data_IF_125979618845
#
_entry.id   IF_125979618845
#
_cell.length_a   1.000
_cell.length_b   1.000
_cell.length_c   1.000
_cell.angle_alpha   90.00
_cell.angle_beta   90.00
_cell.angle_gamma   90.00
#
_symmetry.space_group_name_H-M   'P 1'
#
loop_
_entity.id
_entity.type
_entity.pdbx_description
1 polymer ?
#
# COMPACT_ATOMS: atom_id res chain seq x y z
N UNK A 1 18.57 -43.38 -42.89
CA UNK A 1 19.05 -43.14 -41.48
C UNK A 1 19.47 -41.42 -41.47
N UNK A 2 20.50 -41.07 -42.39
CA UNK A 2 20.53 -39.85 -42.28
C UNK A 2 19.96 -38.61 -42.65
N UNK A 3 18.83 -38.72 -43.01
CA UNK A 3 17.71 -37.63 -43.54
C UNK A 3 16.78 -37.24 -41.66
N UNK A 4 16.48 -38.68 -40.66
CA UNK A 4 15.83 -38.81 -39.93
C UNK A 4 16.36 -37.46 -38.67
N UNK A 5 17.50 -38.15 -38.89
CA UNK A 5 18.99 -37.20 -37.46
C UNK A 5 18.59 -35.58 -37.56
N UNK A 6 18.68 -35.56 -38.76
CA UNK A 6 19.01 -33.48 -39.22
C UNK A 6 17.83 -33.07 -38.59
N UNK A 7 16.13 -33.63 -38.74
CA UNK A 7 14.76 -33.19 -38.26
C UNK A 7 14.94 -32.97 -36.97
N UNK A 8 15.16 -33.75 -36.31
CA UNK A 8 15.79 -33.95 -34.31
C UNK A 8 16.26 -32.93 -33.56
N UNK A 9 17.51 -32.58 -34.57
CA UNK A 9 18.42 -31.52 -34.09
C UNK A 9 17.36 -29.77 -34.43
N UNK A 10 16.75 -29.95 -35.58
CA UNK A 10 15.80 -28.54 -35.45
C UNK A 10 14.75 -28.67 -34.55
N UNK A 11 13.79 -29.84 -34.30
CA UNK A 11 12.97 -29.66 -33.13
C UNK A 11 13.67 -29.23 -31.97
N UNK A 12 14.83 -29.32 -31.57
CA UNK A 12 15.54 -29.46 -30.30
C UNK A 12 15.73 -27.90 -29.58
N UNK A 13 16.22 -26.79 -30.81
CA UNK A 13 15.72 -25.79 -31.27
C UNK A 13 14.48 -24.64 -31.00
N UNK A 14 13.19 -25.47 -31.52
CA UNK A 14 12.11 -24.87 -31.38
C UNK A 14 11.51 -24.63 -30.19
N UNK A 15 12.10 -25.72 -29.31
CA UNK A 15 11.20 -25.65 -27.69
C UNK A 15 11.98 -24.93 -26.56
N UNK A 16 12.56 -23.88 -27.44
CA UNK A 16 13.16 -23.14 -26.46
C UNK A 16 12.62 -21.72 -26.19
N UNK A 17 11.47 -21.39 -26.59
CA UNK A 17 10.60 -20.54 -26.53
C UNK A 17 9.67 -20.19 -25.32
N UNK A 18 9.46 -19.52 -24.46
CA UNK A 18 8.95 -19.05 -23.16
C UNK A 18 9.46 -19.54 -21.48
N UNK A 19 11.14 -18.96 -21.63
CA UNK A 19 11.82 -19.23 -20.49
C UNK A 19 11.36 -17.94 -20.29
N UNK A 20 10.87 -16.87 -19.52
CA UNK A 20 10.78 -15.74 -18.99
C UNK A 20 11.80 -15.09 -18.88
N UNK A 21 11.69 -13.82 -19.57
CA UNK A 21 13.48 -12.98 -19.73
C UNK A 21 13.40 -12.48 -18.25
N UNK A 22 14.97 -13.27 -18.20
CA UNK A 22 15.55 -12.96 -16.16
C UNK A 22 15.09 -11.60 -16.20
N UNK A 23 15.15 -11.71 -14.90
CA UNK A 23 14.27 -10.10 -14.35
C UNK A 23 15.70 -9.13 -14.22
N UNK A 24 15.49 -8.04 -15.12
CA UNK A 24 16.89 -7.11 -14.86
C UNK A 24 17.38 -6.55 -14.10
N UNK A 25 16.15 -6.77 -12.68
CA UNK A 25 16.79 -6.07 -11.66
C UNK A 25 16.63 -6.50 -10.55
N UNK A 26 17.52 -6.68 -9.53
CA UNK A 26 17.89 -7.36 -8.15
C UNK A 26 16.55 -6.94 -7.14
N UNK A 27 16.22 -7.87 -6.38
CA UNK A 27 15.42 -7.51 -5.01
C UNK A 27 16.04 -6.64 -4.24
N UNK A 28 14.90 -5.62 -3.99
CA UNK A 28 15.39 -4.35 -2.98
C UNK A 28 16.03 -5.06 -1.81
N UNK A 29 16.81 -4.63 -1.40
CA UNK A 29 17.22 -5.17 0.37
C UNK A 29 17.44 -4.08 1.06
N UNK A 30 17.53 -4.04 2.45
CA UNK A 30 18.03 -3.57 3.82
C UNK A 30 19.96 -3.53 3.56
N UNK A 31 20.84 -2.71 3.59
CA UNK A 31 22.05 -3.09 3.61
C UNK A 31 22.78 -2.99 5.09
N UNK A 32 23.94 -2.76 5.28
CA UNK A 32 24.27 -3.09 6.97
C UNK A 32 24.04 -1.79 7.50
N UNK A 33 24.36 -0.70 6.61
CA UNK A 33 23.88 0.78 7.22
C UNK A 33 22.63 1.38 7.32
N UNK A 34 21.55 0.44 7.11
CA UNK A 34 20.23 0.12 7.42
C UNK A 34 19.15 0.84 5.78
N UNK A 35 20.20 1.14 4.74
CA UNK A 35 19.53 2.14 3.76
C UNK A 35 18.59 0.70 2.55
N UNK A 36 17.28 1.31 2.06
CA UNK A 36 17.65 0.44 0.90
C UNK A 36 18.73 0.26 -0.35
N UNK A 37 18.40 -0.57 -0.87
CA UNK A 37 19.58 -0.94 -2.01
C UNK A 37 19.01 -1.65 -2.95
N UNK A 38 18.96 -1.33 -4.24
CA UNK A 38 18.61 -1.81 -6.10
C UNK A 38 19.85 -1.91 -6.80
N UNK A 39 20.36 -2.95 -7.01
CA UNK A 39 21.14 -3.02 -7.99
C UNK A 39 22.92 -2.43 -7.77
N UNK A 40 23.09 -2.95 -6.11
CA UNK A 40 23.83 -1.98 -5.83
C UNK A 40 23.94 -0.75 -5.49
N UNK A 41 22.88 0.63 -5.47
CA UNK A 41 22.80 1.21 -5.58
C UNK A 41 21.75 1.77 -4.35
N UNK A 42 21.95 2.82 -3.62
CA UNK A 42 21.06 3.47 -3.08
C UNK A 42 19.38 3.30 -3.43
N UNK A 43 18.52 3.01 -2.73
CA UNK A 43 17.13 3.26 -3.44
C UNK A 43 16.37 4.28 -2.47
N UNK A 44 16.12 5.43 -3.22
CA UNK A 44 15.03 6.30 -2.72
C UNK A 44 13.91 6.73 -3.55
N UNK A 45 12.76 7.37 -3.22
CA UNK A 45 11.87 6.78 -3.77
C UNK A 45 10.35 8.45 -3.08
N UNK A 46 9.46 8.94 -4.17
CA UNK A 46 8.73 9.80 -4.13
C UNK A 46 8.00 8.68 -4.61
N UNK A 47 6.87 7.35 -4.00
CA UNK A 47 5.77 6.82 -5.00
C UNK A 47 4.40 7.45 -4.74
N UNK A 48 3.28 6.27 -4.91
CA UNK A 48 1.99 6.69 -4.65
C UNK A 48 1.27 5.68 -3.97
N UNK A 49 0.26 6.20 -3.05
CA UNK A 49 -0.97 4.93 -2.86
C UNK A 49 -1.69 4.53 -4.11
N UNK A 50 -1.90 3.44 -4.32
CA UNK A 50 -2.20 2.63 -5.92
C UNK A 50 -3.06 1.63 -5.11
N UNK A 51 -4.12 1.63 -4.18
CA UNK A 51 -5.26 0.50 -3.64
C UNK A 51 -5.30 -0.22 -4.81
N UNK A 52 -6.17 0.25 -5.59
CA UNK A 52 -7.42 -0.46 -6.67
C UNK A 52 -6.40 -0.31 -7.80
N UNK A 53 -5.19 -0.92 -8.06
CA UNK A 53 -4.12 -1.03 -9.37
C UNK A 53 -4.41 -2.81 -9.75
N UNK A 54 -5.40 -3.65 -8.73
CA UNK A 54 -5.31 -4.89 -8.99
C UNK A 54 -6.39 -5.03 -9.55
N UNK A 55 -7.80 -4.21 -8.93
CA UNK A 55 -9.06 -3.90 -10.06
C UNK A 55 -9.12 -3.90 -11.02
N UNK A 56 -8.20 -2.77 -11.35
CA UNK A 56 -8.16 -2.47 -12.84
C UNK A 56 -7.64 -3.30 -14.03
N UNK A 57 -6.71 -4.18 -13.21
CA UNK A 57 -6.02 -5.13 -13.95
C UNK A 57 -7.22 -6.03 -14.49
N UNK A 58 -8.21 -6.51 -13.87
CA UNK A 58 -9.13 -7.32 -14.17
C UNK A 58 -9.95 -7.63 -15.11
N UNK A 59 -10.01 -8.77 -15.69
CA UNK A 59 -10.99 -9.17 -17.30
C UNK A 59 -12.45 -8.94 -16.51
N UNK A 60 -12.67 -9.23 -15.19
CA UNK A 60 -14.34 -8.70 -14.67
C UNK A 60 -14.56 -7.40 -14.31
N UNK A 61 -15.72 -7.40 -13.59
CA UNK A 61 -16.17 -6.21 -12.82
C UNK A 61 -15.59 -5.67 -11.99
N UNK A 62 -15.16 -4.01 -12.36
CA UNK A 62 -14.43 -3.45 -12.02
C UNK A 62 -12.93 -3.31 -12.55
N UNK A 63 -12.93 -3.84 -13.81
CA UNK A 63 -11.70 -3.89 -14.78
C UNK A 63 -11.83 -2.87 -15.57
N UNK A 64 -10.50 -2.09 -15.98
CA UNK A 64 -10.45 -1.34 -16.72
C UNK A 64 -8.53 -1.39 -17.24
N UNK A 65 -8.07 -2.11 -17.96
CA UNK A 65 -7.09 -2.29 -18.15
C UNK A 65 -6.27 -1.01 -19.07
N UNK A 66 -6.76 -0.36 -19.93
CA UNK A 66 -6.86 0.94 -20.94
C UNK A 66 -6.62 1.94 -19.81
N UNK A 67 -7.25 2.07 -18.66
CA UNK A 67 -7.04 3.04 -17.95
C UNK A 67 -5.70 2.72 -16.92
N UNK A 68 -5.58 1.43 -16.40
CA UNK A 68 -4.59 0.61 -16.02
C UNK A 68 -3.36 1.15 -16.77
N UNK A 69 -3.39 0.55 -17.95
CA UNK A 69 -1.81 1.57 -18.50
C UNK A 69 -1.62 2.83 -18.60
N UNK A 70 -2.49 3.32 -18.97
CA UNK A 70 -2.50 5.12 -19.34
C UNK A 70 -2.08 5.55 -17.75
N UNK A 71 -2.90 4.75 -16.53
CA UNK A 71 -2.39 5.47 -15.04
C UNK A 71 -0.85 4.83 -14.80
N UNK A 72 0.01 3.80 -15.15
CA UNK A 72 1.28 3.33 -15.44
C UNK A 72 2.10 4.20 -15.87
N UNK A 73 1.98 4.00 -16.92
CA UNK A 73 2.69 4.99 -18.10
C UNK A 73 3.00 6.61 -17.70
N UNK A 74 1.70 7.01 -17.35
CA UNK A 74 1.60 8.79 -16.51
C UNK A 74 2.72 8.56 -15.53
N UNK A 75 2.08 7.63 -14.49
CA UNK A 75 2.90 7.99 -13.20
C UNK A 75 4.51 7.17 -13.57
N UNK A 76 4.20 6.52 -14.53
CA UNK A 76 6.45 6.56 -14.62
C UNK A 76 6.84 7.70 -15.23
N UNK A 77 5.98 8.47 -16.28
CA UNK A 77 6.62 9.59 -17.09
C UNK A 77 6.86 10.63 -15.41
N UNK A 78 6.63 10.77 -14.91
CA UNK A 78 6.63 11.83 -13.71
C UNK A 78 7.60 11.12 -12.50
N UNK A 79 8.35 9.93 -12.95
CA UNK A 79 8.99 9.54 -12.36
C UNK A 79 8.91 8.32 -10.74
N UNK A 80 7.64 8.23 -10.90
CA UNK A 80 6.81 7.08 -9.99
C UNK A 80 7.96 6.12 -10.15
N UNK A 81 8.29 5.15 -9.27
CA UNK A 81 8.45 4.18 -9.27
C UNK A 81 8.24 2.80 -8.33
N UNK A 82 7.52 3.11 -7.44
CA UNK A 82 7.13 2.51 -6.43
C UNK A 82 5.79 2.58 -6.06
N UNK A 83 4.71 1.94 -6.26
CA UNK A 83 3.19 1.89 -5.45
C UNK A 83 3.08 0.87 -4.23
N UNK A 84 2.28 1.31 -3.58
CA UNK A 84 1.45 0.97 -2.49
C UNK A 84 -0.12 0.26 -3.02
N UNK A 85 -0.57 -1.24 -2.54
CA UNK A 85 -1.30 -1.50 -3.48
C UNK A 85 -1.72 -2.59 -2.13
N UNK A 86 -2.95 -2.88 -2.72
CA UNK A 86 -4.17 -3.45 -1.70
C UNK A 86 -3.69 -4.72 -2.37
N UNK A 87 -3.78 -6.23 -2.47
CA UNK A 87 -3.74 -6.74 -2.61
C UNK A 87 -5.43 -7.33 -3.10
N UNK A 88 -6.50 -7.25 -2.68
CA UNK A 88 -7.59 -7.17 -3.02
C UNK A 88 -8.63 -7.09 -1.54
N UNK A 89 -10.14 -6.78 -1.86
CA UNK A 89 -10.74 -6.71 -0.37
C UNK A 89 -11.25 -8.06 -0.06
N UNK A 90 -11.69 -8.29 1.14
CA UNK A 90 -12.75 -9.28 1.76
C UNK A 90 -14.09 -8.77 1.96
N UNK A 91 -14.98 -9.98 1.95
CA UNK A 91 -16.18 -10.12 2.54
C UNK A 91 -17.25 -10.48 1.54
N UNK A 92 -18.49 -9.83 1.65
CA UNK A 92 -18.98 -10.48 0.40
C UNK A 92 -19.56 -8.49 -0.19
N UNK A 93 -19.92 -8.86 -1.71
CA UNK A 93 -20.02 -7.24 -2.42
C UNK A 93 -21.23 -6.63 -1.61
N UNK A 94 -21.52 -5.42 -2.04
CA UNK A 94 -23.29 -4.56 -1.75
C UNK A 94 -23.00 -3.53 -0.21
N UNK A 95 -21.62 -3.72 0.33
CA UNK A 95 -21.87 -2.79 1.59
C UNK A 95 -21.07 -1.81 1.23
N UNK A 96 -21.78 -0.52 1.16
CA UNK A 96 -22.04 0.61 0.58
C UNK A 96 -20.25 1.43 1.08
N UNK A 97 -19.82 1.24 2.11
CA UNK A 97 -18.35 1.91 2.92
C UNK A 97 -17.79 0.80 1.78
N UNK A 98 -17.38 -0.28 2.09
CA UNK A 98 -16.62 -1.14 1.39
C UNK A 98 -16.56 -1.30 -0.34
N UNK A 99 -15.43 -1.11 -0.82
CA UNK A 99 -14.86 -1.08 -2.23
C UNK A 99 -15.48 -2.74 -2.86
N UNK A 100 -16.15 -2.57 -4.04
CA UNK A 100 -16.71 -3.80 -4.68
C UNK A 100 -16.03 -3.89 -6.52
N UNK A 101 -15.19 -5.04 -6.66
CA UNK A 101 -15.54 -6.44 -6.29
C UNK A 101 -14.38 -6.75 -4.98
N UNK A 102 -15.27 -7.34 -4.57
CA UNK A 102 -13.81 -8.25 -3.49
C UNK A 102 -13.17 -9.36 -3.88
N UNK A 103 -11.89 -9.46 -3.73
CA UNK A 103 -10.90 -10.27 -3.90
C UNK A 103 -11.44 -11.76 -3.01
N UNK A 104 -11.30 -11.93 -1.81
CA UNK A 104 -12.11 -13.11 -0.94
C UNK A 104 -13.82 -12.91 -0.29
N UNK A 105 -14.61 -13.53 -1.31
CA UNK A 105 -15.90 -13.64 -0.34
C UNK A 105 -16.35 -14.29 0.65
N UNK A 106 -15.72 -15.01 0.49
CA UNK A 106 -15.67 -16.24 1.68
C UNK A 106 -14.01 -16.52 2.05
N UNK A 107 -13.96 -17.15 3.70
CA UNK A 107 -12.73 -17.42 4.30
C UNK A 107 -12.29 -18.60 2.78
N UNK A 108 -11.11 -18.37 2.36
CA UNK A 108 -10.30 -19.23 1.20
C UNK A 108 -10.85 -19.57 -0.26
N UNK A 109 -12.22 -18.58 -0.19
CA UNK A 109 -12.81 -18.15 -1.57
C UNK A 109 -12.54 -17.30 -2.34
N UNK A 110 -12.06 -17.34 -3.34
CA UNK A 110 -11.07 -16.00 -3.86
C UNK A 110 -11.93 -15.61 -5.27
N UNK A 111 -12.21 -14.76 -5.97
CA UNK A 111 -12.38 -14.05 -6.53
C UNK A 111 -11.35 -14.12 -7.88
N UNK A 112 -11.51 -15.30 -8.68
CA UNK A 112 -10.30 -15.37 -10.05
C UNK A 112 -10.17 -14.42 -10.89
N UNK A 113 -11.10 -13.59 -11.20
CA UNK A 113 -10.97 -12.36 -12.20
C UNK A 113 -10.24 -11.65 -11.12
N UNK A 114 -10.38 -11.38 -10.15
CA UNK A 114 -9.13 -10.29 -9.47
C UNK A 114 -7.91 -10.96 -8.89
N UNK A 115 -7.89 -11.88 -8.75
CA UNK A 115 -6.53 -12.33 -8.54
C UNK A 115 -5.84 -12.57 -10.08
N UNK A 116 -6.43 -12.63 -10.96
CA UNK A 116 -5.89 -12.30 -12.51
C UNK A 116 -5.36 -10.66 -12.72
N UNK A 117 -6.31 -9.95 -12.31
CA UNK A 117 -6.25 -8.46 -12.32
C UNK A 117 -4.84 -8.07 -11.57
N UNK A 118 -4.45 -8.68 -10.30
CA UNK A 118 -3.35 -8.28 -9.46
C UNK A 118 -2.05 -9.36 -10.19
N UNK A 119 -2.30 -9.89 -10.66
CA UNK A 119 -1.05 -10.88 -11.73
C UNK A 119 -0.85 -10.37 -13.03
N UNK A 120 -1.68 -9.54 -13.52
CA UNK A 120 -1.49 -8.55 -14.85
C UNK A 120 -1.04 -7.38 -14.54
N UNK A 121 -1.53 -6.42 -13.46
CA UNK A 121 -0.72 -5.26 -13.00
C UNK A 121 0.32 -5.74 -12.61
N UNK A 122 1.12 -6.79 -11.76
CA UNK A 122 2.44 -7.00 -11.39
C UNK A 122 3.40 -7.35 -12.74
N UNK A 123 2.78 -8.02 -13.80
CA UNK A 123 3.10 -7.84 -14.83
C UNK A 123 3.50 -6.52 -15.97
N UNK A 124 2.67 -5.55 -15.92
CA UNK A 124 2.30 -4.10 -16.24
C UNK A 124 2.92 -2.99 -15.47
N UNK A 125 3.60 -3.81 -13.72
CA UNK A 125 4.68 -2.69 -13.30
C UNK A 125 6.27 -3.17 -13.48
N UNK A 126 6.39 -4.42 -13.95
CA UNK A 126 7.88 -5.35 -14.25
C UNK A 126 7.73 -4.55 -16.06
N UNK A 127 6.55 -4.37 -16.80
CA UNK A 127 7.27 -3.48 -18.07
C UNK A 127 7.34 -2.43 -18.22
N UNK A 128 7.63 -2.00 -16.47
CA UNK A 128 7.74 -0.75 -16.85
C UNK A 128 8.99 0.22 -15.39
N UNK A 129 9.91 -1.32 -15.39
CA UNK A 129 10.61 -1.32 -13.89
C UNK A 129 9.89 -0.42 -12.77
N UNK A 130 8.51 -0.69 -12.32
CA UNK A 130 8.10 -0.13 -11.17
C UNK A 130 7.73 -1.30 -10.01
N UNK A 131 7.91 -0.99 -8.90
CA UNK A 131 7.96 -1.73 -8.10
C UNK A 131 6.67 -1.54 -7.12
N UNK A 132 5.86 -2.68 -6.31
CA UNK A 132 4.88 -2.71 -5.61
C UNK A 132 5.43 -3.02 -3.59
N UNK A 133 4.47 -2.43 -3.47
CA UNK A 133 4.89 -3.12 -1.65
C UNK A 133 2.90 -3.25 -1.90
N UNK A 134 2.93 -4.18 -1.42
CA UNK A 134 1.39 -5.40 -1.13
C UNK A 134 1.11 -5.84 0.20
N UNK A 135 -0.13 -4.88 0.51
CA UNK A 135 -0.36 -5.21 1.82
C UNK A 135 -1.67 -6.49 1.50
N UNK A 136 -1.44 -6.93 2.85
CA UNK A 136 -2.37 -8.22 2.85
C UNK A 136 -3.83 -8.30 3.39
N UNK A 137 -3.63 -7.09 4.50
CA UNK A 137 -5.16 -6.87 5.02
C UNK A 137 -5.56 -5.28 5.64
N UNK A 138 -6.24 -5.52 5.84
CA UNK A 138 -6.62 -3.41 6.98
C UNK A 138 -7.50 -3.57 8.13
N UNK A 139 -7.06 -2.93 9.10
CA UNK A 139 -7.87 -2.13 9.97
C UNK A 139 -8.99 -1.47 9.78
N UNK A 140 -9.24 -0.93 8.62
CA UNK A 140 -10.44 -0.35 8.27
C UNK A 140 -11.29 -1.12 7.62
N UNK A 141 -12.71 -0.65 7.75
CA UNK A 141 -13.84 -1.11 7.15
C UNK A 141 -13.78 -1.05 5.26
N UNK A 142 -13.03 -0.32 4.71
CA UNK A 142 -13.53 0.02 3.45
C UNK A 142 -12.91 -1.41 2.59
N UNK A 143 -11.93 -2.20 2.66
CA UNK A 143 -11.64 -3.11 2.52
C UNK A 143 -12.04 -4.68 2.72
N UNK A 144 -12.81 -4.47 4.00
CA UNK A 144 -13.74 -5.47 5.03
C UNK A 144 -12.41 -5.51 5.96
N UNK A 145 -11.77 -6.28 5.83
CA UNK A 145 -10.60 -6.06 6.50
C UNK A 145 -10.99 -7.27 8.10
N UNK A 146 -9.81 -6.53 9.24
CA UNK A 146 -10.43 -6.89 10.84
C UNK A 146 -12.18 -7.41 11.15
N UNK A 147 -12.95 -6.50 10.37
CA UNK A 147 -14.60 -6.90 10.68
C UNK A 147 -14.59 -8.15 9.87
N UNK A 148 -13.92 -8.12 8.63
CA UNK A 148 -14.61 -9.62 8.03
C UNK A 148 -14.46 -10.86 8.63
N UNK A 149 -13.05 -10.68 8.93
CA UNK A 149 -11.80 -11.90 9.62
C UNK A 149 -13.02 -11.81 10.61
N UNK A 150 -13.40 -11.30 11.84
CA UNK A 150 -14.17 -11.54 13.22
C UNK A 150 -15.53 -12.26 12.60
N UNK A 151 -16.28 -11.42 11.34
CA UNK A 151 -17.46 -12.04 11.12
C UNK A 151 -17.35 -13.66 10.89
N UNK A 152 -16.41 -13.79 9.86
CA UNK A 152 -16.10 -15.32 9.53
C UNK A 152 -15.53 -16.34 10.56
N UNK A 153 -14.83 -15.78 11.92
CA UNK A 153 -14.32 -16.34 12.65
C UNK A 153 -15.64 -16.45 13.84
N UNK A 154 -16.86 -16.28 13.32
CA UNK A 154 -17.60 -16.28 14.24
C UNK A 154 -18.33 -15.21 15.49
N UNK A 155 -17.65 -14.24 15.43
CA UNK A 155 -17.82 -12.40 15.97
C UNK A 155 -19.14 -12.17 16.16
N UNK A 156 -20.02 -12.17 15.62
CA UNK A 156 -21.08 -11.69 14.88
C UNK A 156 -21.06 -10.98 13.16
N UNK A 157 -21.69 -10.14 12.55
CA UNK A 157 -22.23 -9.44 11.83
C UNK A 157 -21.53 -8.47 11.84
N UNK A 158 -20.28 -8.70 10.78
CA UNK A 158 -19.53 -6.85 10.50
C UNK A 158 -20.09 -5.83 10.87
N UNK A 159 -19.38 -4.86 11.63
CA UNK A 159 -19.88 -3.83 12.06
C UNK A 159 -19.33 -2.31 11.08
N UNK A 160 -20.08 -2.02 10.54
CA UNK A 160 -20.03 -0.94 9.57
C UNK A 160 -20.06 0.26 10.11
N UNK A 161 -18.95 1.30 10.09
CA UNK A 161 -19.47 2.81 11.16
C UNK A 161 -20.21 3.55 10.46
N UNK A 162 -20.69 3.84 9.16
CA UNK A 162 -21.64 4.41 8.63
C UNK A 162 -22.99 4.21 8.99
N UNK A 163 -23.43 2.95 9.54
CA UNK A 163 -24.50 2.38 10.34
C UNK A 163 -24.50 2.97 11.46
N UNK A 164 -23.67 1.98 12.04
CA UNK A 164 -23.33 1.43 13.88
C UNK A 164 -22.81 2.40 13.88
N UNK A 165 -22.07 3.64 14.18
CA UNK A 165 -20.77 4.50 14.21
C UNK A 165 -19.43 3.98 14.44
N UNK A 166 -18.93 4.88 14.35
CA UNK A 166 -17.18 4.59 14.80
C UNK A 166 -16.79 3.97 16.41
N UNK A 167 -17.84 4.33 17.46
CA UNK A 167 -17.36 3.72 18.50
C UNK A 167 -17.75 2.30 18.72
N UNK A 168 -18.46 1.80 18.15
CA UNK A 168 -19.28 0.24 18.26
C UNK A 168 -18.43 -0.59 16.91
N UNK A 169 -17.42 0.09 15.93
CA UNK A 169 -16.54 -0.32 15.23
C UNK A 169 -15.07 -0.57 15.71
N UNK A 170 -14.69 0.61 16.91
CA UNK A 170 -13.47 0.30 16.83
C UNK A 170 -13.91 -0.85 18.46
N UNK A 171 -14.84 -0.84 19.10
CA UNK A 171 -15.32 -1.86 20.06
C UNK A 171 -15.71 -3.52 19.52
N UNK A 172 -15.76 -3.62 18.14
CA UNK A 172 -15.60 -4.51 17.62
C UNK A 172 -14.21 -4.88 16.90
N UNK A 173 -13.51 -4.38 16.18
CA UNK A 173 -12.56 -4.82 15.87
C UNK A 173 -11.47 -4.97 16.51
N UNK A 174 -11.27 -4.05 18.13
CA UNK A 174 -10.24 -4.69 18.89
C UNK A 174 -10.92 -6.51 19.25
N UNK A 175 -11.83 -7.00 18.94
CA UNK A 175 -11.45 -8.28 19.12
C UNK A 175 -10.52 -9.26 18.26
N UNK A 176 -10.20 -8.47 17.19
CA UNK A 176 -9.00 -9.01 16.18
C UNK A 176 -7.87 -9.94 17.10
N UNK A 177 -6.78 -8.97 17.61
CA UNK A 177 -5.58 -9.32 17.92
C UNK A 177 -5.68 -10.74 19.18
N UNK A 178 -7.32 -10.71 19.70
CA UNK A 178 -7.04 -11.85 20.84
C UNK A 178 -8.13 -12.80 19.98
N UNK A 179 -8.82 -12.89 18.58
CA UNK A 179 -9.54 -14.26 18.24
C UNK A 179 -8.38 -14.97 17.55
N UNK A 180 -8.03 -16.20 17.99
CA UNK A 180 -7.13 -16.96 17.22
C UNK A 180 -8.02 -17.61 15.87
N UNK A 181 -9.01 -17.85 16.03
CA UNK A 181 -9.93 -17.80 14.59
C UNK A 181 -9.58 -17.11 13.79
N UNK A 182 -9.53 -15.55 13.98
CA UNK A 182 -9.66 -14.86 12.88
C UNK A 182 -8.36 -14.60 12.46
N UNK A 183 -7.21 -14.66 13.17
CA UNK A 183 -5.87 -14.77 13.27
C UNK A 183 -5.45 -15.98 12.53
N UNK A 184 -5.98 -17.50 12.36
CA UNK A 184 -5.64 -18.30 11.53
C UNK A 184 -6.12 -17.95 9.68
N UNK A 185 -7.54 -17.51 10.05
CA UNK A 185 -8.29 -17.36 8.57
C UNK A 185 -6.97 -16.00 7.73
N UNK A 186 -6.52 -15.28 8.57
CA UNK A 186 -5.64 -14.40 7.77
C UNK A 186 -4.27 -15.25 7.19
N UNK A 187 -3.94 -15.86 8.33
CA UNK A 187 -2.82 -16.80 8.42
C UNK A 187 -2.54 -17.31 7.05
N UNK A 188 -4.13 -18.16 6.45
CA UNK A 188 -3.72 -18.86 5.35
C UNK A 188 -4.43 -17.76 4.39
N UNK A 189 -4.90 -16.79 4.42
CA UNK A 189 -4.82 -15.95 3.04
C UNK A 189 -3.30 -15.13 2.84
N UNK A 190 -2.47 -15.33 4.00
CA UNK A 190 -1.39 -14.94 4.04
C UNK A 190 -0.21 -15.87 2.86
N UNK A 191 -0.54 -17.38 3.45
CA UNK A 191 -0.05 -18.68 2.52
C UNK A 191 -0.28 -18.55 1.19
N UNK A 192 -1.88 -18.46 0.68
CA UNK A 192 -1.91 -18.46 -0.28
C UNK A 192 -1.92 -17.32 -1.32
N UNK A 193 -1.99 -16.10 -1.05
CA UNK A 193 -1.48 -14.92 -1.39
C UNK A 193 0.17 -15.26 -1.69
N UNK A 194 1.43 -14.88 -0.84
CA UNK A 194 3.06 -15.15 -0.72
C UNK A 194 3.16 -16.06 -1.49
N UNK A 195 2.52 -17.34 -1.96
CA UNK A 195 2.78 -18.49 -2.38
C UNK A 195 2.04 -18.46 -4.19
N UNK A 196 1.42 -17.61 -4.12
CA UNK A 196 0.88 -17.55 -5.50
C UNK A 196 2.03 -17.49 -7.01
N UNK A 197 1.47 -17.96 -8.12
CA UNK A 197 2.41 -17.60 -8.82
C UNK A 197 1.76 -17.01 -10.14
N UNK A 198 2.04 -15.91 -10.40
CA UNK A 198 1.13 -14.78 -11.41
C UNK A 198 1.17 -16.23 -13.05
N UNK A 199 -0.54 -15.89 -13.38
CA UNK A 199 -0.48 -16.73 -14.34
C UNK A 199 -0.24 -16.07 -15.54
N UNK A 200 -0.08 -14.93 -15.94
CA UNK A 200 0.57 -14.48 -16.96
C UNK A 200 2.04 -15.07 -17.52
N UNK A 201 3.06 -14.56 -16.32
CA UNK A 201 4.71 -14.73 -16.60
C UNK A 201 5.24 -15.92 -16.27
N UNK A 202 4.67 -16.61 -14.92
CA UNK A 202 4.47 -17.93 -14.62
C UNK A 202 5.32 -17.51 -13.68
N UNK A 203 6.13 -16.75 -13.38
CA UNK A 203 6.70 -16.62 -11.81
C UNK A 203 6.36 -16.53 -10.57
N UNK A 204 6.90 -17.19 -9.94
CA UNK A 204 6.08 -17.00 -8.52
C UNK A 204 6.48 -15.73 -8.05
N UNK A 205 5.40 -15.08 -7.07
CA UNK A 205 5.55 -14.39 -6.25
C UNK A 205 6.71 -13.83 -5.79
N UNK A 206 7.06 -15.06 -4.77
CA UNK A 206 7.69 -15.09 -3.88
C UNK A 206 9.81 -15.07 -5.18
N UNK A 207 9.59 -14.75 -5.92
CA UNK A 207 11.19 -14.96 -7.60
C UNK A 207 11.03 -13.66 -7.41
N UNK A 208 9.69 -12.97 -7.62
CA UNK A 208 9.10 -11.64 -8.67
C UNK A 208 10.13 -10.50 -7.49
N UNK A 209 11.22 -9.85 -8.40
CA UNK A 209 11.69 -8.54 -7.87
C UNK A 209 11.15 -7.28 -8.32
N UNK A 210 9.56 -7.48 -8.87
CA UNK A 210 8.69 -6.52 -8.67
C UNK A 210 8.32 -6.30 -7.69
N UNK A 211 8.01 -7.22 -6.69
CA UNK A 211 7.53 -6.63 -5.53
C UNK A 211 9.02 -6.40 -4.64
N UNK A 212 8.32 -5.10 -4.12
CA UNK A 212 9.43 -4.52 -3.42
C UNK A 212 9.46 -5.16 -1.75
N UNK A 213 8.30 -4.99 -1.42
CA UNK A 213 7.67 -5.59 0.01
C UNK A 213 6.54 -6.24 0.20
N UNK A 214 6.08 -7.44 0.92
CA UNK A 214 5.02 -8.05 1.63
C UNK A 214 4.43 -6.98 3.11
N UNK A 215 3.71 -6.52 3.02
CA UNK A 215 3.37 -5.75 4.09
C UNK A 215 2.03 -5.93 4.85
N UNK A 216 2.23 -6.30 5.90
CA UNK A 216 1.06 -7.35 6.72
C UNK A 216 -0.32 -6.39 6.83
N UNK A 217 -0.87 -5.44 7.01
CA UNK A 217 -1.74 -4.61 6.65
C UNK A 217 -1.78 -3.23 6.67
N UNK A 218 -2.75 -2.47 6.13
CA UNK A 218 -3.33 -1.38 5.74
C UNK A 218 -3.73 -0.94 7.46
N UNK A 219 -2.41 -0.13 8.43
CA UNK A 219 -2.70 0.70 9.64
C UNK A 219 -3.08 -0.25 10.64
N UNK A 220 -2.73 -1.58 10.92
CA UNK A 220 -2.85 -2.23 11.64
C UNK A 220 -2.87 -1.89 13.07
N UNK A 221 -3.63 -2.21 14.04
CA UNK A 221 -3.86 -1.75 15.59
C UNK A 221 -4.03 -2.77 16.63
N UNK A 222 -4.05 -2.25 17.67
CA UNK A 222 -4.62 -3.33 18.53
C UNK A 222 -5.79 -2.78 19.29
N UNK A 223 -6.53 -1.27 18.84
CA UNK A 223 -7.31 -0.62 19.28
C UNK A 223 -8.20 -0.70 20.75
N UNK A 224 -7.11 -1.06 22.04
CA UNK A 224 -7.34 -1.13 22.93
C UNK A 224 -5.64 -1.56 23.65
N UNK A 225 -5.64 -0.91 25.43
CA UNK A 225 -4.38 -1.07 25.59
C UNK A 225 -4.19 -2.56 26.42
N UNK A 226 -4.84 -2.96 26.37
CA UNK A 226 -5.11 -4.51 26.82
C UNK A 226 -4.81 -5.62 25.98
N UNK A 227 -4.56 -5.11 24.37
CA UNK A 227 -4.65 -5.85 23.48
C UNK A 227 -2.88 -5.52 22.90
N UNK A 228 -2.58 -4.85 23.31
CA UNK A 228 -1.15 -4.35 22.46
C UNK A 228 0.18 -5.29 22.93
N UNK A 229 0.08 -6.09 23.77
CA UNK A 229 0.67 -7.61 24.02
C UNK A 229 0.33 -8.18 22.90
N UNK A 230 -0.48 -9.02 22.80
CA UNK A 230 -1.39 -10.01 21.67
C UNK A 230 -0.86 -9.26 20.77
N UNK A 231 -1.52 -7.72 19.57
CA UNK A 231 -0.96 -6.85 18.76
C UNK A 231 0.70 -7.52 18.68
N UNK A 232 1.45 -6.97 19.14
CA UNK A 232 2.67 -7.03 18.96
C UNK A 232 3.26 -8.56 18.75
N UNK A 233 2.66 -9.51 19.56
CA UNK A 233 2.52 -11.15 19.10
C UNK A 233 1.93 -11.60 18.06
N UNK A 234 1.22 -10.68 17.42
CA UNK A 234 0.36 -11.02 15.86
C UNK A 234 1.08 -10.43 15.39
N UNK A 235 1.86 -9.51 15.25
CA UNK A 235 2.90 -9.07 14.17
C UNK A 235 4.14 -9.53 14.01
N UNK A 236 4.87 -10.10 15.07
CA UNK A 236 5.56 -10.74 14.91
C UNK A 236 6.05 -12.47 14.05
N UNK A 237 4.78 -12.78 14.60
CA UNK A 237 3.88 -14.57 13.95
C UNK A 237 3.88 -14.19 12.15
N UNK A 238 3.04 -13.23 12.15
CA UNK A 238 2.67 -13.11 10.52
C UNK A 238 3.91 -12.69 9.69
N UNK A 239 4.77 -11.54 10.20
CA UNK A 239 6.21 -11.29 10.04
C UNK A 239 7.28 -12.49 9.84
N UNK A 240 7.33 -13.45 10.89
CA UNK A 240 7.96 -14.90 10.88
C UNK A 240 7.54 -15.68 9.70
N UNK A 241 6.22 -15.73 9.24
CA UNK A 241 5.64 -16.71 8.51
C UNK A 241 5.21 -16.57 7.27
N UNK A 242 5.38 -14.96 6.86
CA UNK A 242 5.92 -14.22 5.47
C UNK A 242 7.20 -14.60 5.27
N UNK A 243 8.04 -14.41 6.04
CA UNK A 243 9.78 -14.72 5.97
C UNK A 243 9.86 -16.30 5.68
N UNK A 244 9.08 -17.32 6.14
CA UNK A 244 9.42 -18.67 6.21
C UNK A 244 9.20 -19.04 4.65
N UNK A 245 7.74 -18.42 3.64
CA UNK A 245 7.35 -18.61 2.90
C UNK A 245 8.28 -17.77 1.75
N UNK A 246 8.69 -16.69 2.23
CA UNK A 246 9.41 -16.18 1.44
C UNK A 246 10.97 -15.20 1.54
N UNK A 247 11.81 -15.91 1.36
CA UNK A 247 13.43 -15.50 2.04
C UNK A 247 13.83 -14.57 1.24
N UNK A 248 13.18 -13.98 0.33
CA UNK A 248 13.65 -13.18 -0.46
C UNK A 248 13.20 -11.70 -0.12
N UNK A 249 12.01 -11.24 -0.17
CA UNK A 249 10.95 -10.17 -0.11
C UNK A 249 11.70 -9.13 1.41
N UNK A 250 11.39 -7.84 1.46
CA UNK A 250 11.09 -7.77 2.54
C UNK A 250 9.87 -7.76 2.89
N UNK A 251 9.92 -7.53 4.63
CA UNK A 251 8.13 -7.48 5.40
C UNK A 251 8.46 -5.88 5.75
N UNK A 252 7.50 -5.41 5.75
CA UNK A 252 6.97 -4.51 6.74
C UNK A 252 5.51 -4.52 7.39
N UNK A 253 4.90 -3.53 7.94
CA UNK A 253 4.50 -3.54 8.97
C UNK A 253 3.04 -2.72 8.86
N UNK A 254 3.14 -1.56 8.00
CA UNK A 254 2.19 -0.55 7.47
C UNK A 254 1.69 0.04 8.65
N UNK A 255 2.24 -0.17 9.88
CA UNK A 255 1.94 1.27 10.80
C UNK A 255 1.92 2.33 10.91
N UNK A 256 0.72 2.93 11.62
CA UNK A 256 0.97 4.89 11.17
C UNK A 256 1.93 5.39 12.17
N UNK A 257 2.65 4.43 12.90
CA UNK A 257 3.78 5.01 13.63
C UNK A 257 3.22 5.11 15.39
N UNK A 258 3.38 5.59 16.26
CA UNK A 258 2.33 6.29 17.75
C UNK A 258 1.49 5.89 17.17
N UNK A 259 0.93 6.73 16.50
CA UNK A 259 -0.51 6.69 16.02
C UNK A 259 -1.44 5.13 16.35
N UNK A 260 -0.71 4.65 15.35
CA UNK A 260 -1.34 3.03 15.23
C UNK A 260 -0.94 2.24 16.33
N UNK A 261 -0.36 3.06 17.04
CA UNK A 261 0.08 1.65 18.07
C UNK A 261 -0.26 2.79 19.88
N UNK A 262 -1.20 3.15 19.58
CA UNK A 262 -2.10 3.27 21.10
C UNK A 262 -1.40 4.62 21.40
N UNK A 263 -0.42 5.72 20.71
CA UNK A 263 0.20 6.49 21.17
C UNK A 263 1.31 5.83 22.34
N UNK A 264 1.86 4.78 21.94
CA UNK A 264 2.89 3.98 22.59
C UNK A 264 3.89 3.72 22.01
N UNK A 265 5.46 4.33 22.07
CA UNK A 265 6.21 4.56 21.41
C UNK A 265 6.83 3.05 22.07
N UNK A 266 6.65 2.70 22.89
CA UNK A 266 7.50 1.01 23.34
C UNK A 266 7.09 0.36 22.53
N UNK A 267 5.22 0.34 22.05
CA UNK A 267 4.73 -0.64 21.12
C UNK A 267 5.47 -0.42 19.89
N UNK A 268 5.60 0.51 18.97
CA UNK A 268 5.89 0.96 17.98
C UNK A 268 7.32 0.41 17.44
N UNK A 269 8.34 0.49 18.89
CA UNK A 269 9.78 -0.38 19.05
C UNK A 269 9.22 -1.46 18.94
N UNK A 270 8.50 -1.93 20.05
CA UNK A 270 8.72 -3.61 20.29
C UNK A 270 8.39 -4.39 18.68
N UNK A 271 7.70 -3.77 17.83
CA UNK A 271 6.88 -4.42 16.40
C UNK A 271 8.08 -4.22 15.74
N UNK A 272 8.83 -3.18 15.44
CA UNK A 272 9.21 -2.76 14.63
C UNK A 272 11.11 -3.44 15.14
N UNK A 273 11.57 -3.91 16.25
CA UNK A 273 12.71 -4.30 16.52
C UNK A 273 12.35 -5.95 15.76
N UNK A 274 11.37 -6.49 15.54
CA UNK A 274 11.63 -7.57 15.15
C UNK A 274 12.37 -8.34 14.08
N UNK A 275 13.49 -8.68 13.60
CA UNK A 275 14.17 -8.80 12.46
C UNK A 275 13.65 -9.28 11.31
N UNK A 276 12.21 -9.91 11.44
CA UNK A 276 11.67 -9.96 9.97
C UNK A 276 10.74 -9.09 9.47
N UNK A 277 10.72 -7.53 10.01
CA UNK A 277 10.24 -6.43 10.08
C UNK A 277 11.71 -5.65 9.54
N UNK A 278 11.44 -5.46 8.21
CA UNK A 278 12.63 -4.83 7.47
C UNK A 278 12.86 -3.45 7.90
N UNK A 279 11.98 -2.50 7.74
CA UNK A 279 11.97 -1.13 7.70
C UNK A 279 10.55 -0.59 7.95
N UNK A 280 10.64 0.78 8.88
CA UNK A 280 9.65 1.02 9.75
C UNK A 280 8.82 1.60 8.90
N UNK A 281 7.13 1.81 9.65
CA UNK A 281 6.38 2.49 8.08
C UNK A 281 5.96 3.58 8.95
N UNK A 282 5.48 4.80 8.41
CA UNK A 282 4.94 6.17 9.35
C UNK A 282 4.03 6.18 8.42
N UNK A 283 2.35 6.62 8.94
CA UNK A 283 1.49 7.53 8.27
C UNK A 283 1.47 8.82 9.19
N UNK A 284 1.24 9.99 8.03
CA UNK A 284 0.77 11.55 8.56
C UNK A 284 -0.64 11.65 8.24
N UNK A 285 -1.67 11.62 8.92
CA UNK A 285 -3.12 12.30 8.98
C UNK A 285 -3.61 13.53 9.01
N UNK A 286 -3.26 14.99 8.81
CA UNK A 286 -3.53 16.31 9.51
C UNK A 286 -4.74 16.69 9.97
N UNK A 287 -5.40 16.36 9.05
CA UNK A 287 -6.78 16.10 9.17
C UNK A 287 -7.73 15.75 10.00
N UNK A 288 -7.25 14.17 9.59
CA UNK A 288 -8.56 12.93 10.52
C UNK A 288 -7.46 13.25 11.91
N UNK A 289 -6.41 13.94 12.39
CA UNK A 289 -5.62 13.99 13.85
C UNK A 289 -5.78 15.30 14.05
N UNK A 290 -6.67 15.97 13.44
CA UNK A 290 -7.03 17.10 14.13
C UNK A 290 -6.17 18.35 13.84
N UNK A 291 -5.08 18.60 13.48
CA UNK A 291 -4.12 18.88 13.15
C UNK A 291 -4.31 20.19 12.16
N UNK A 292 -5.37 20.41 11.17
CA UNK A 292 -5.72 21.09 10.33
C UNK A 292 -6.92 20.96 10.60
N UNK A 293 -8.22 22.09 10.10
CA UNK A 293 -9.93 21.60 10.47
C UNK A 293 -9.82 22.17 8.84
N UNK A 294 -11.37 22.05 8.23
CA UNK A 294 -11.79 22.32 7.06
C UNK A 294 -11.61 23.57 6.17
N UNK A 295 -12.45 24.06 7.63
CA UNK A 295 -12.08 25.80 7.34
C UNK A 295 -11.10 26.63 7.90
N UNK A 296 -9.78 26.06 7.97
CA UNK A 296 -9.01 26.61 8.66
C UNK A 296 -7.59 25.90 7.88
N UNK A 297 -7.59 25.30 6.64
CA UNK A 297 -6.52 24.46 6.38
C UNK A 297 -5.42 25.16 5.73
N UNK A 298 -5.73 26.42 5.35
CA UNK A 298 -4.35 27.26 5.00
C UNK A 298 -3.55 28.13 5.72
N UNK A 299 -4.25 28.41 7.02
CA UNK A 299 -3.92 28.76 8.75
C UNK A 299 -3.06 28.10 9.33
N UNK A 300 -3.59 26.65 9.67
CA UNK A 300 -2.87 25.57 10.42
C UNK A 300 -2.37 24.75 9.29
N UNK A 301 -1.31 25.38 8.25
CA UNK A 301 -0.46 24.42 7.87
C UNK A 301 1.01 24.33 8.56
N UNK A 302 0.95 25.82 8.73
CA UNK A 302 2.41 25.70 9.36
C UNK A 302 2.31 24.92 11.33
N UNK A 303 1.25 24.68 11.28
CA UNK A 303 1.11 23.56 12.43
C UNK A 303 1.22 22.15 12.17
N UNK A 304 0.60 21.61 10.73
CA UNK A 304 0.37 20.59 10.05
C UNK A 304 2.12 20.27 10.07
N UNK A 305 2.64 21.21 9.31
CA UNK A 305 4.29 21.14 8.94
C UNK A 305 5.16 20.91 10.50
N UNK A 306 5.09 21.23 11.31
CA UNK A 306 5.55 21.51 12.60
C UNK A 306 5.69 19.71 12.98
N UNK A 307 4.06 19.63 13.58
CA UNK A 307 3.70 18.39 13.95
C UNK A 307 4.37 17.48 13.23
N UNK A 308 3.99 17.81 11.33
CA UNK A 308 4.66 16.61 10.55
C UNK A 308 6.53 16.10 11.13
N UNK A 309 6.89 17.10 10.30
CA UNK A 309 8.43 16.75 11.02
C UNK A 309 9.01 16.63 12.28
N UNK A 310 7.95 16.87 13.49
CA UNK A 310 8.10 16.41 15.11
C UNK A 310 7.80 14.98 15.19
N UNK A 311 6.90 14.32 14.49
CA UNK A 311 6.48 12.99 14.08
C UNK A 311 7.30 12.07 13.42
N UNK A 312 8.04 12.43 12.42
CA UNK A 312 9.15 12.00 11.70
C UNK A 312 10.36 11.83 12.72
N UNK A 313 11.00 12.80 13.35
CA UNK A 313 11.89 12.88 14.13
C UNK A 313 12.24 12.17 15.42
N UNK A 314 10.68 12.11 16.05
CA UNK A 314 10.60 11.60 17.26
C UNK A 314 10.50 9.40 16.71
N UNK A 315 10.04 9.28 15.26
CA UNK A 315 10.16 7.57 14.85
C UNK A 315 11.67 7.42 14.27
N UNK A 316 12.60 8.51 13.96
CA UNK A 316 13.89 8.26 13.26
C UNK A 316 14.86 7.44 14.17
N UNK A 317 14.42 8.13 15.88
CA UNK A 317 15.09 8.01 16.42
C UNK A 317 15.23 6.10 16.98
N UNK A 318 13.87 5.36 16.77
CA UNK A 318 13.98 4.06 16.55
C UNK A 318 14.88 3.04 15.50
N UNK A 319 14.17 3.87 14.50
CA UNK A 319 14.81 3.71 13.12
C UNK A 319 16.47 3.72 12.76
N UNK A 320 17.09 4.44 13.74
CA UNK A 320 19.08 4.47 13.90
C UNK A 320 18.75 3.60 15.16
N UNK A 321 18.64 3.21 15.92
CA UNK A 321 18.82 2.23 17.03
C UNK A 321 18.73 1.15 16.53
N UNK A 322 17.91 0.65 15.55
CA UNK A 322 17.78 -0.32 14.87
C UNK A 322 18.29 -0.61 14.17
N UNK A 323 18.91 0.31 12.94
CA UNK A 323 19.44 0.48 11.39
C UNK A 323 18.61 0.04 10.29
N UNK A 324 17.43 0.66 10.92
CA UNK A 324 15.91 0.01 9.65
C UNK A 324 16.01 1.40 9.02
N UNK A 325 15.49 1.23 7.83
CA UNK A 325 14.80 2.98 6.55
C UNK A 325 13.68 2.90 7.40
N UNK A 326 12.97 4.35 7.70
CA UNK A 326 11.85 4.72 7.62
C UNK A 326 11.07 4.62 6.24
N UNK A 327 9.58 4.57 6.13
CA UNK A 327 8.78 5.35 4.79
C UNK A 327 7.96 6.02 5.16
N UNK A 328 7.37 6.96 5.01
CA UNK A 328 6.11 7.48 4.93
C UNK A 328 4.82 7.29 4.08
N UNK A 329 4.77 6.00 4.19
CA UNK A 329 3.72 5.31 3.22
C UNK A 329 2.26 6.09 3.47
N UNK A 330 2.22 6.92 3.80
CA UNK A 330 1.02 7.63 3.34
C UNK A 330 0.87 8.98 3.82
N UNK A 331 0.49 10.44 3.37
CA UNK A 331 0.34 10.94 3.85
C UNK A 331 -0.32 11.71 2.74
N UNK A 332 -1.33 12.31 3.52
CA UNK A 332 -2.38 13.42 2.63
C UNK A 332 -2.49 14.65 3.21
N UNK A 333 -3.29 15.69 2.14
CA UNK A 333 -3.63 17.12 2.82
C UNK A 333 -4.80 17.63 1.36
N UNK A 334 -5.98 18.12 2.58
CA UNK A 334 -7.46 18.26 1.79
C UNK A 334 -7.11 19.59 0.65
N UNK A 335 -8.09 19.57 -0.33
CA UNK A 335 -7.88 20.46 -1.66
C UNK A 335 -8.27 21.93 -0.88
N UNK A 336 -7.93 22.96 -1.79
CA UNK A 336 -8.41 23.77 -1.38
C UNK A 336 -9.54 24.64 -0.90
N UNK A 337 -10.37 24.81 0.28
CA UNK A 337 -11.64 25.33 0.69
C UNK A 337 -12.02 23.99 0.93
N UNK A 338 -11.59 22.63 1.55
CA UNK A 338 -11.95 21.43 1.73
C UNK A 338 -13.12 21.00 0.70
N UNK A 339 -12.65 21.48 -0.45
CA UNK A 339 -13.60 20.69 -1.32
C UNK A 339 -13.09 19.34 -2.19
N UNK A 340 -13.99 18.85 -2.24
CA UNK A 340 -13.91 17.34 -3.29
C UNK A 340 -13.43 17.51 -4.95
N UNK A 341 -14.04 18.67 -5.42
CA UNK A 341 -14.52 18.51 -6.89
C UNK A 341 -12.36 18.81 -7.41
N UNK A 342 -12.58 18.02 -8.30
CA UNK A 342 -10.92 18.04 -9.30
C UNK A 342 -10.87 19.31 -9.80
N UNK A 343 -11.71 20.29 -10.11
CA UNK A 343 -11.31 21.51 -10.70
C UNK A 343 -11.48 22.71 -9.68
N UNK A 344 -11.00 22.39 -8.18
CA UNK A 344 -10.88 22.85 -7.02
C UNK A 344 -9.06 22.90 -7.06
N UNK A 345 -8.36 24.15 -6.39
CA UNK A 345 -7.23 24.17 -6.50
C UNK A 345 -6.66 23.36 -5.35
N UNK A 346 -5.40 23.03 -5.31
CA UNK A 346 -4.26 22.43 -4.39
C UNK A 346 -3.66 23.23 -3.84
N UNK A 347 -3.16 24.59 -3.77
CA UNK A 347 -1.84 25.28 -3.05
C UNK A 347 -1.68 25.09 -1.79
N UNK A 348 -2.22 24.54 -0.62
CA UNK A 348 -2.39 24.35 1.08
C UNK A 348 -1.45 22.70 0.60
N UNK A 349 -1.87 21.89 -0.02
CA UNK A 349 -1.57 20.47 -0.40
C UNK A 349 -0.26 20.59 -0.97
N UNK A 350 -0.11 21.21 -2.04
CA UNK A 350 1.12 21.60 -2.48
C UNK A 350 2.41 22.50 -2.06
N UNK A 351 1.90 23.47 -0.89
CA UNK A 351 3.03 23.64 -0.10
C UNK A 351 3.04 22.25 1.16
N UNK A 352 2.36 21.50 1.59
CA UNK A 352 2.45 20.79 1.81
C UNK A 352 3.41 19.58 1.61
N UNK A 353 3.25 19.11 0.44
CA UNK A 353 4.00 18.30 -0.55
C UNK A 353 5.61 18.49 -0.46
N UNK A 354 5.41 19.90 -0.69
CA UNK A 354 7.14 20.49 -0.97
C UNK A 354 7.55 20.23 0.05
N UNK A 355 7.11 20.27 1.30
CA UNK A 355 7.80 20.48 2.82
C UNK A 355 7.77 18.82 3.13
N UNK A 356 7.06 17.79 2.93
CA UNK A 356 7.47 16.40 3.25
C UNK A 356 8.63 15.70 2.30
N UNK A 357 8.81 16.30 1.00
CA UNK A 357 9.38 15.96 -0.13
C UNK A 357 10.62 16.71 0.15
N UNK A 358 11.39 17.49 0.97
CA UNK A 358 12.26 19.04 1.43
C UNK A 358 12.84 17.52 2.60
N UNK A 359 11.90 17.08 3.38
CA UNK A 359 12.86 16.78 4.71
C UNK A 359 13.35 14.81 4.38
N UNK A 360 12.56 14.23 3.24
CA UNK A 360 13.49 13.19 2.56
C UNK A 360 14.81 13.38 1.79
N UNK A 361 14.28 14.85 0.83
CA UNK A 361 15.14 15.01 0.28
C UNK A 361 16.84 14.97 1.11
N UNK A 362 16.37 16.27 1.94
CA UNK A 362 17.57 16.74 3.21
C UNK A 362 17.85 15.31 4.32
N UNK A 363 17.38 14.59 4.36
CA UNK A 363 17.56 13.13 4.81
C UNK A 363 18.74 12.33 3.60
N UNK A 364 18.37 12.10 2.77
CA UNK A 364 18.94 11.39 1.70
C UNK A 364 20.16 12.08 1.38
N UNK A 365 20.19 13.64 1.42
CA UNK A 365 21.88 13.80 1.21
C UNK A 365 22.54 13.73 2.13
N UNK A 366 22.17 13.46 3.47
CA UNK A 366 23.18 13.22 4.70
C UNK A 366 23.26 11.62 5.05
N UNK A 367 22.52 10.70 4.24
CA UNK A 367 22.54 9.41 3.87
C UNK A 367 21.91 8.95 4.83
N UNK A 368 21.12 9.39 5.63
CA UNK A 368 19.92 9.57 6.61
C UNK A 368 18.99 7.92 6.16
N UNK A 369 17.81 8.00 7.11
CA UNK A 369 17.26 6.64 6.99
C UNK A 369 16.08 6.70 6.30
N UNK A 370 15.41 8.02 6.34
CA UNK A 370 14.49 8.43 5.51
C UNK A 370 14.04 7.64 3.83
N UNK A 371 13.79 6.78 3.81
CA UNK A 371 13.97 6.20 2.60
C UNK A 371 12.80 6.57 1.60
N UNK A 372 11.64 7.12 1.80
CA UNK A 372 10.98 7.10 0.81
C UNK A 372 9.63 8.30 1.31
N UNK A 373 8.53 7.81 0.60
CA UNK A 373 7.17 8.00 0.47
C UNK A 373 6.29 7.87 -0.26
N UNK A 374 4.82 7.74 -0.24
CA UNK A 374 3.99 7.07 -0.65
C UNK A 374 2.65 8.28 -0.60
N UNK A 375 2.09 9.23 -1.39
CA UNK A 375 1.15 10.00 -0.97
C UNK A 375 0.00 9.27 -1.27
N UNK A 376 -0.55 9.57 -0.46
CA UNK A 376 -2.23 9.41 -0.03
C UNK A 376 -3.33 10.45 -1.06
N UNK A 377 -3.53 10.10 -2.03
CA UNK A 377 -3.23 9.04 -2.76
C UNK A 377 -3.80 8.95 -4.65
N UNK A 378 -3.55 7.92 -5.20
CA UNK A 378 -3.32 8.71 -7.13
C UNK A 378 -5.27 7.97 -7.38
N UNK A 379 -5.44 9.64 -7.72
CA UNK A 379 -7.12 9.44 -8.56
C UNK A 379 -6.74 9.46 -9.76
N UNK A 380 -5.41 10.41 -10.29
CA UNK A 380 -5.17 9.69 -11.71
C UNK A 380 -6.26 10.44 -12.88
N UNK A 381 -6.25 9.58 -13.86
CA UNK A 381 -7.77 9.73 -14.94
C UNK A 381 -8.68 9.62 -14.66
N UNK A 382 -9.20 9.16 -13.50
CA UNK A 382 -10.81 9.15 -13.00
C UNK A 382 -11.54 10.18 -13.45
N UNK A 383 -12.64 10.07 -14.01
CA UNK A 383 -13.83 11.12 -13.81
C UNK A 383 -14.95 11.06 -12.40
N UNK A 384 -14.99 11.94 -11.66
CA UNK A 384 -15.72 12.39 -10.45
C UNK A 384 -17.33 12.64 -11.14
N UNK A 385 -18.32 11.47 -10.50
CA UNK A 385 -19.42 11.80 -10.80
C UNK A 385 -20.61 12.94 -10.59
N UNK A 386 -20.87 13.72 -10.63
CA UNK A 386 -21.30 14.69 -9.93
C UNK A 386 -22.81 15.04 -9.33
N UNK A 387 -23.05 13.07 -9.22
CA UNK A 387 -24.02 13.06 -8.44
C UNK A 387 -24.78 12.60 -7.05
N UNK A 388 -23.33 12.35 -6.86
CA UNK A 388 -22.66 11.75 -5.56
C UNK A 388 -21.19 12.37 -5.08
N UNK A 389 -20.65 12.21 -3.98
CA UNK A 389 -19.41 12.68 -3.75
C UNK A 389 -19.09 11.12 -2.96
N UNK A 390 -19.49 9.98 -2.65
CA UNK A 390 -18.85 8.87 -2.19
C UNK A 390 -19.48 8.16 -3.29
N UNK A 391 -18.09 7.00 -3.52
CA UNK A 391 -18.28 5.99 -4.15
C UNK A 391 -18.99 5.18 -4.31
N UNK A 392 -19.54 4.78 -5.63
CA UNK A 392 -20.98 4.08 -6.19
C UNK A 392 -20.69 2.10 -7.26
N UNK A 393 -21.10 1.65 -7.16
CA UNK A 393 -20.66 0.62 -8.03
C UNK A 393 -20.78 1.07 -9.47
N UNK A 394 -19.96 1.24 -9.92
CA UNK A 394 -19.62 1.87 -11.70
C UNK A 394 -19.36 3.04 -11.79
N UNK A 395 -18.77 3.18 -10.91
CA UNK A 395 -18.34 5.02 -10.65
C UNK A 395 -16.47 4.66 -11.07
N UNK A 396 -15.69 5.16 -11.46
CA UNK A 396 -14.48 5.22 -11.53
C UNK A 396 -13.90 5.35 -9.91
N UNK A 397 -13.29 4.46 -10.07
CA UNK A 397 -12.51 4.34 -8.21
C UNK A 397 -11.23 5.42 -8.46
N UNK A 398 -10.91 6.07 -7.33
CA UNK A 398 -9.93 7.32 -7.04
C UNK A 398 -8.83 6.60 -5.94
N UNK A 399 -8.57 7.67 -5.53
CA UNK A 399 -7.45 7.34 -4.34
C UNK A 399 -8.19 7.50 -3.10
N UNK A 400 -9.11 7.69 -3.51
CA UNK A 400 -10.02 7.78 -1.88
C UNK A 400 -11.37 6.63 -2.13
N UNK A 401 -10.58 5.81 -0.99
CA UNK A 401 -11.57 4.19 -1.36
C UNK A 401 -13.22 4.83 -0.67
N UNK A 402 -13.97 3.59 -0.39
CA UNK A 402 -15.65 4.12 -0.69
C UNK A 402 -15.67 4.50 0.38
N UNK A 403 -15.38 4.46 1.51
CA UNK A 403 -15.45 5.61 2.83
C UNK A 403 -15.73 6.41 3.10
N UNK A 404 -14.87 7.24 1.52
CA UNK A 404 -14.43 8.81 1.99
C UNK A 404 -15.19 9.30 0.65
N UNK A 405 -14.73 10.69 0.74
CA UNK A 405 -15.38 11.69 -0.31
C UNK A 405 -14.59 11.25 -1.84
N UNK A 406 -15.00 10.89 -2.86
CA UNK A 406 -14.07 10.65 -4.04
C UNK A 406 -13.75 12.24 -4.07
N UNK A 407 -12.42 12.49 -3.82
CA UNK A 407 -11.19 14.18 -4.03
C UNK A 407 -10.94 14.60 -2.48
N UNK A 408 -11.44 13.45 -1.53
CA UNK A 408 -10.67 14.40 -0.40
C UNK A 408 -9.09 14.62 -0.28
N UNK A 409 -8.58 13.44 -0.79
CA UNK A 409 -7.21 12.78 -0.68
C UNK A 409 -6.61 12.71 -2.04
N UNK A 410 -7.14 11.94 -3.02
CA UNK A 410 -6.63 12.01 -4.83
C UNK A 410 -6.25 12.76 -5.13
N UNK A 411 -5.06 12.93 -5.96
CA UNK A 411 -4.35 13.77 -6.72
C UNK A 411 -4.81 13.00 -7.72
N UNK A 412 -5.56 14.15 -8.91
CA UNK A 412 -5.36 13.89 -10.31
C UNK A 412 -4.85 14.26 -10.99
N UNK A 413 -4.54 13.87 -12.50
CA UNK A 413 -3.63 14.06 -13.58
C UNK A 413 -3.78 15.31 -14.00
N UNK A 414 -4.65 15.97 -13.54
CA UNK A 414 -5.05 17.62 -13.93
C UNK A 414 -4.42 19.06 -12.78
N UNK A 415 -4.19 17.74 -11.78
CA UNK A 415 -3.53 18.97 -10.67
C UNK A 415 -2.69 19.97 -10.39
N UNK A 416 -2.23 20.36 -10.01
CA UNK A 416 -0.78 21.20 -9.86
C UNK A 416 0.29 20.27 -9.11
N UNK A 417 -0.36 19.86 -8.17
CA UNK A 417 0.46 18.45 -7.69
C UNK A 417 1.71 17.43 -8.10
N UNK A 418 1.08 17.43 -9.63
CA UNK A 418 1.87 16.46 -10.35
C UNK A 418 3.27 17.61 -10.76
N UNK A 419 3.29 18.47 -10.72
CA UNK A 419 4.64 19.11 -11.54
C UNK A 419 5.65 19.17 -9.96
N UNK A 420 4.89 18.69 -8.70
CA UNK A 420 5.78 19.14 -7.73
C UNK A 420 6.49 17.44 -7.20
N UNK A 421 5.24 16.49 -7.50
CA UNK A 421 5.54 15.21 -7.60
C UNK A 421 7.14 15.06 -8.89
N UNK A 422 6.73 14.99 -9.78
CA UNK A 422 7.55 15.29 -10.69
C UNK A 422 9.00 15.31 -10.81
N UNK A 423 8.98 16.96 -10.09
CA UNK A 423 10.50 17.61 -10.14
C UNK A 423 10.98 17.02 -9.38
N UNK A 424 10.16 16.38 -7.80
CA UNK A 424 10.99 15.56 -6.69
C UNK A 424 11.91 14.71 -7.42
N UNK A 425 11.09 14.09 -7.90
CA UNK A 425 11.74 12.43 -8.22
C UNK A 425 12.80 12.51 -9.45
N UNK A 426 12.25 13.53 -10.59
CA UNK A 426 14.05 13.84 -11.00
C UNK A 426 15.22 14.36 -10.30
N UNK A 427 14.95 14.75 -8.81
CA UNK A 427 15.58 15.32 -8.32
C UNK A 427 16.30 13.97 -6.94
N UNK A 428 15.69 12.82 -7.13
CA UNK A 428 15.76 12.15 -6.40
C UNK A 428 16.56 11.21 -7.06
N UNK A 429 16.45 10.81 -8.63
CA UNK A 429 17.32 10.27 -9.25
C UNK A 429 18.53 10.70 -9.84
N UNK A 430 19.13 11.84 -10.10
CA UNK A 430 20.38 12.61 -9.48
C UNK A 430 21.09 12.82 -8.48
#
# INVERSE_FOLDING_TARGET
MKKLFLLLTVLLFLLGACAPKPAEHSFIKVNADGQFVRDGKPYYFVGANFWYGAILGSEGEGGNRERLHKELDFLKSIGINNLRVLVGADGENGIKTRVEPSLQVAPGVYNDTILAGLDYFMNELRERDMTAVLYLNNSWEWSGGYSVYLQWSGHGEAVVPAVDGWPAYMEYVKQFPQSDSAKALFANHVNYIVSRTNRYNQIKYVDDPTIMSWQIGNEPRAFSDENKEPFARWMADVAAQIKSLDPNHMVSSGSEGSWGCEMDMNLFEKIHADPNINYLNIHIWPYNWSWVKADSLKELLPCAKENTKKYIDDHMVIARKYSKPIVLEEFGFPRDGFSFSKEAPTTARDEYYRYVFDLIRQDRESGGLFAGCNFWAWGGFAEQNPGHVFWEKGDDYTGDPAQEQQGLNSVFATDSTIEIIKAENRKLQN
#
